data_IF_533850894554
#
_entry.id   IF_533850894554
#
_cell.length_a   1.000
_cell.length_b   1.000
_cell.length_c   1.000
_cell.angle_alpha   90.00
_cell.angle_beta   90.00
_cell.angle_gamma   90.00
#
_symmetry.space_group_name_H-M   'P 1'
#
loop_
_entity.id
_entity.type
_entity.pdbx_description
1 polymer ?
#
# COMPACT_ATOMS: atom_id res chain seq x y z
N UNK A 1 8.81 7.67 19.57
CA UNK A 1 7.79 7.38 18.91
C UNK A 1 6.58 7.18 19.90
N UNK A 2 5.35 6.75 18.78
CA UNK A 2 4.20 6.07 19.59
C UNK A 2 3.64 5.28 20.49
N UNK A 3 3.98 5.14 22.20
CA UNK A 3 4.41 4.02 22.63
C UNK A 3 3.51 2.80 22.75
N UNK A 4 3.91 1.32 22.32
CA UNK A 4 3.06 -0.02 21.82
C UNK A 4 2.41 0.45 20.29
N UNK A 5 2.91 1.29 19.56
CA UNK A 5 2.07 1.26 18.50
C UNK A 5 2.36 0.34 17.30
N UNK A 6 3.37 -0.52 17.28
CA UNK A 6 3.56 -1.87 16.96
C UNK A 6 2.22 -3.03 17.17
N UNK A 7 2.08 -2.83 18.39
CA UNK A 7 0.96 -3.97 18.62
C UNK A 7 -0.39 -3.22 18.29
N UNK A 8 -0.87 -2.04 18.49
CA UNK A 8 -2.17 -1.03 17.96
C UNK A 8 -2.43 -1.71 16.75
N UNK A 9 -1.14 -1.38 15.74
CA UNK A 9 -1.34 -1.45 14.29
C UNK A 9 -1.88 -2.76 13.72
N UNK A 10 -1.00 -3.47 14.43
CA UNK A 10 -1.18 -5.05 14.57
C UNK A 10 -3.02 -5.34 14.78
N UNK A 11 -3.45 -4.93 15.88
CA UNK A 11 -4.13 -5.25 16.44
C UNK A 11 -5.90 -4.25 15.33
N UNK A 12 -5.53 -3.30 15.14
CA UNK A 12 -6.05 -2.50 13.76
C UNK A 12 -6.67 -3.08 12.59
N UNK A 13 -4.97 -3.78 12.33
CA UNK A 13 -5.14 -4.93 11.16
C UNK A 13 -5.83 -5.93 11.13
N UNK A 14 -5.79 -6.49 11.64
CA UNK A 14 -6.48 -7.68 12.47
C UNK A 14 -8.26 -7.24 12.50
N UNK A 15 -8.80 -6.24 13.23
CA UNK A 15 -10.04 -5.81 13.22
C UNK A 15 -10.35 -5.31 11.75
N UNK A 16 -9.64 -5.25 10.59
CA UNK A 16 -10.14 -5.00 9.23
C UNK A 16 -10.48 -3.12 9.58
N UNK A 17 -10.02 -2.17 10.56
CA UNK A 17 -10.25 -0.73 10.71
C UNK A 17 -8.96 -0.01 9.77
N UNK A 18 -8.32 -0.93 9.62
CA UNK A 18 -7.00 -0.30 8.72
C UNK A 18 -5.60 -1.38 8.35
N UNK A 19 -5.42 -2.03 6.94
CA UNK A 19 -4.74 -2.48 6.69
C UNK A 19 -4.40 -2.22 5.39
N UNK A 20 -2.99 -2.77 5.20
CA UNK A 20 -2.43 -2.92 3.89
C UNK A 20 -2.98 -2.73 2.40
N UNK A 21 -3.88 -3.89 2.58
CA UNK A 21 -5.19 -3.86 1.10
C UNK A 21 -6.06 -2.50 1.65
N UNK A 22 -6.22 -2.35 2.17
CA UNK A 22 -7.18 -1.20 2.50
C UNK A 22 -5.97 0.34 2.47
N UNK A 23 -5.28 0.31 2.60
CA UNK A 23 -4.17 1.45 2.26
C UNK A 23 -3.95 1.25 0.42
N UNK A 24 -3.53 0.44 0.32
CA UNK A 24 -3.62 0.28 -1.18
C UNK A 24 -4.67 0.81 -1.96
N UNK A 25 -6.05 0.08 -1.83
CA UNK A 25 -7.28 0.26 -2.51
C UNK A 25 -7.94 1.71 -2.44
N UNK A 26 -7.98 2.18 -1.13
CA UNK A 26 -8.35 3.25 -1.06
C UNK A 26 -8.10 4.60 -0.85
N UNK A 27 -6.53 4.01 -1.23
CA UNK A 27 -5.91 5.76 -0.41
C UNK A 27 -4.28 5.68 -1.49
N UNK A 28 -4.04 4.62 -1.84
CA UNK A 28 -2.36 4.96 -3.01
C UNK A 28 -3.20 5.11 -4.74
N UNK A 29 -4.42 3.36 -5.01
CA UNK A 29 -4.38 3.84 -6.30
C UNK A 29 -5.33 4.93 -6.15
N UNK A 30 -6.55 5.47 -5.30
CA UNK A 30 -7.28 6.58 -5.40
C UNK A 30 -5.76 7.59 -5.93
N UNK A 31 -4.88 8.36 -5.27
CA UNK A 31 -3.87 9.25 -5.06
C UNK A 31 -3.36 9.19 -6.83
N UNK A 32 -2.51 7.89 -7.15
CA UNK A 32 -2.22 7.40 -8.47
C UNK A 32 -3.55 8.17 -9.82
N UNK A 33 -4.51 7.71 -9.76
CA UNK A 33 -5.26 7.94 -10.32
C UNK A 33 -5.40 9.68 -10.34
N UNK A 34 -5.56 10.12 -9.18
CA UNK A 34 -6.24 11.49 -9.32
C UNK A 34 -4.89 12.43 -9.49
N UNK A 35 -3.67 11.74 -9.53
CA UNK A 35 -2.60 12.74 -10.08
C UNK A 35 -2.19 12.81 -11.78
N UNK A 36 -2.74 11.65 -11.93
CA UNK A 36 -2.98 11.02 -12.75
C UNK A 36 -0.98 10.38 -13.30
N UNK A 37 -0.87 9.84 -12.24
CA UNK A 37 0.93 9.53 -12.85
C UNK A 37 1.30 8.44 -13.85
N UNK A 38 0.83 7.64 -14.09
CA UNK A 38 0.83 6.36 -15.31
C UNK A 38 0.29 7.29 -16.60
N UNK A 39 -0.17 8.77 -16.75
CA UNK A 39 -0.33 9.52 -17.89
C UNK A 39 0.87 10.41 -17.72
N UNK A 40 1.52 10.45 -17.16
CA UNK A 40 2.25 11.68 -17.28
C UNK A 40 3.95 10.96 -18.70
N UNK A 41 3.90 11.80 -19.49
CA UNK A 41 4.38 11.88 -21.11
C UNK A 41 5.90 12.65 -20.74
N UNK A 42 6.51 12.40 -21.55
CA UNK A 42 7.94 13.00 -21.78
C UNK A 42 8.96 13.12 -21.02
N UNK A 43 8.88 11.76 -19.93
CA UNK A 43 9.60 11.77 -18.45
C UNK A 43 11.12 10.66 -19.65
N UNK A 44 12.48 10.91 -18.77
CA UNK A 44 13.59 10.10 -19.38
C UNK A 44 14.24 9.67 -18.32
N UNK A 45 14.90 8.73 -18.46
CA UNK A 45 16.02 8.40 -17.50
C UNK A 45 15.41 8.50 -16.03
N UNK A 46 16.35 8.89 -15.56
CA UNK A 46 15.77 8.65 -13.60
C UNK A 46 14.30 9.27 -13.72
N UNK A 47 13.75 9.88 -14.07
CA UNK A 47 12.07 10.28 -13.92
C UNK A 47 10.81 9.21 -14.58
N UNK A 48 11.60 8.40 -15.99
CA UNK A 48 10.39 7.42 -16.17
C UNK A 48 10.91 5.90 -14.99
N UNK A 49 12.04 6.03 -14.53
CA UNK A 49 12.17 5.01 -13.47
C UNK A 49 11.09 5.00 -11.93
N UNK A 50 11.64 6.88 -12.19
CA UNK A 50 10.20 6.65 -10.67
C UNK A 50 8.91 6.70 -11.32
N UNK A 51 8.34 6.75 -12.31
CA UNK A 51 6.92 6.77 -12.54
C UNK A 51 6.83 5.18 -12.25
N UNK A 52 7.59 4.35 -13.09
CA UNK A 52 7.46 2.33 -13.04
C UNK A 52 7.78 2.16 -11.11
N UNK A 53 8.46 2.80 -10.75
CA UNK A 53 8.55 2.42 -9.19
C UNK A 53 7.47 3.04 -8.37
N UNK A 54 6.76 4.12 -9.01
CA UNK A 54 5.78 4.65 -8.00
C UNK A 54 4.51 3.93 -8.63
N UNK A 55 4.10 3.70 -9.83
CA UNK A 55 2.82 2.70 -9.86
C UNK A 55 3.09 1.31 -9.55
N UNK A 56 4.16 0.93 -9.38
CA UNK A 56 4.38 -0.57 -8.54
C UNK A 56 3.64 -0.55 -6.87
N UNK A 57 3.67 0.89 -6.59
CA UNK A 57 2.82 0.77 -5.41
C UNK A 57 2.20 0.01 -4.57
N UNK A 58 0.69 0.25 -5.34
CA UNK A 58 -0.44 -0.98 -4.56
C UNK A 58 -0.54 -2.17 -5.06
N UNK A 59 0.95 -2.55 -5.90
CA UNK A 59 1.14 -4.32 -6.02
C UNK A 59 1.89 -4.62 -4.63
N UNK A 60 3.16 -3.91 -4.35
CA UNK A 60 4.14 -3.88 -3.49
C UNK A 60 3.21 -3.63 -1.99
N UNK A 61 2.20 -3.38 -1.55
CA UNK A 61 1.40 -3.05 -0.66
C UNK A 61 0.42 -4.25 -0.53
N UNK A 62 -0.29 -4.78 -1.32
CA UNK A 62 -1.03 -6.20 -1.57
C UNK A 62 0.09 -7.21 -1.29
N UNK A 63 1.14 -7.48 -1.88
CA UNK A 63 2.16 -8.52 -1.69
C UNK A 63 2.58 -8.47 -0.42
N UNK A 64 2.67 -7.90 0.31
CA UNK A 64 3.18 -7.00 1.82
C UNK A 64 1.77 -7.39 2.67
N UNK A 65 0.70 -7.29 2.45
CA UNK A 65 -0.45 -7.94 3.45
C UNK A 65 -0.71 -8.98 3.19
N UNK A 66 -0.55 -10.06 2.00
CA UNK A 66 -0.67 -11.19 1.80
C UNK A 66 0.52 -11.98 2.74
N UNK A 67 1.83 -11.22 2.72
CA UNK A 67 2.56 -12.03 3.48
C UNK A 67 2.55 -11.83 5.17
N UNK A 68 1.15 -10.56 5.70
CA UNK A 68 1.33 -9.99 6.76
C UNK A 68 0.25 -11.27 7.37
N UNK A 69 -0.77 -11.58 6.19
CA UNK A 69 -2.36 -12.79 6.36
C UNK A 69 -1.73 -13.89 6.43
N UNK A 70 -0.36 -14.62 5.95
CA UNK A 70 0.48 -15.95 6.15
C UNK A 70 1.24 -15.91 7.41
N UNK A 71 1.44 -14.73 7.84
CA UNK A 71 2.25 -14.61 9.40
C UNK A 71 1.26 -14.45 10.72
N UNK A 72 -0.06 -14.14 10.60
CA UNK A 72 -0.82 -13.37 11.68
C UNK A 72 -2.41 -14.34 11.22
N UNK A 73 -2.49 -14.48 10.27
CA UNK A 73 -3.70 -15.67 10.42
C UNK A 73 -4.78 -14.32 9.58
N UNK A 74 -5.83 -15.10 8.35
CA UNK A 74 -6.69 -14.44 7.77
C UNK A 74 -7.52 -13.79 9.42
N UNK A 75 -7.41 -12.67 9.57
CA UNK A 75 -8.73 -12.01 10.67
C UNK A 75 -10.05 -12.08 9.71
N UNK A 76 -10.71 -13.40 9.93
CA UNK A 76 -12.08 -13.70 9.46
C UNK A 76 -12.52 -12.81 7.85
N UNK A 77 -12.80 -14.00 6.73
CA UNK A 77 -13.74 -13.78 5.58
C UNK A 77 -15.03 -12.73 6.20
#
# INVERSE_FOLDING_TARGET
>A
GIPGFLRRAVDMARSGVYNLRLHSDRVVSPLLRDWDVSGLTDLSGEAAQFQEKIMELPARLIRRAEAFDKRFGTALA
#
